data_IF_786252816129
#
_entry.id   IF_786252816129
#
_cell.length_a   1.000
_cell.length_b   1.000
_cell.length_c   1.000
_cell.angle_alpha   90.00
_cell.angle_beta   90.00
_cell.angle_gamma   90.00
#
_symmetry.space_group_name_H-M   'P 1'
#
loop_
_entity.id
_entity.type
_entity.pdbx_description
1 polymer ?
#
# COMPACT_ATOMS: atom_id res chain seq x y z
N UNK A 1 46.22 -14.19 -36.43
CA UNK A 1 45.71 -14.20 -35.69
C UNK A 1 44.83 -13.12 -35.05
N UNK A 2 43.62 -13.81 -34.84
CA UNK A 2 42.34 -13.01 -35.43
C UNK A 2 42.30 -11.77 -34.80
N UNK A 3 41.84 -10.38 -35.58
CA UNK A 3 41.05 -9.34 -34.60
C UNK A 3 40.07 -9.50 -34.50
N UNK A 4 39.97 -9.29 -33.06
CA UNK A 4 38.20 -9.20 -32.34
C UNK A 4 37.41 -8.02 -32.91
N UNK A 5 36.54 -8.71 -33.40
CA UNK A 5 35.54 -7.55 -33.95
C UNK A 5 34.76 -6.73 -32.42
N UNK A 6 35.30 -5.70 -32.46
CA UNK A 6 34.63 -4.69 -31.12
C UNK A 6 33.28 -4.72 -31.94
N UNK A 7 32.19 -5.40 -31.36
CA UNK A 7 30.82 -5.21 -31.51
C UNK A 7 30.28 -3.91 -31.36
N UNK A 8 29.78 -3.47 -31.68
CA UNK A 8 29.42 -1.68 -31.71
C UNK A 8 27.47 -1.80 -31.71
N UNK A 9 27.29 -1.74 -29.96
CA UNK A 9 26.33 -1.67 -29.30
C UNK A 9 25.40 -0.89 -29.90
N UNK A 10 24.27 -1.04 -30.58
CA UNK A 10 23.01 -0.40 -31.16
C UNK A 10 22.14 0.01 -30.11
N UNK A 11 22.23 1.34 -29.78
CA UNK A 11 21.46 1.80 -28.56
C UNK A 11 19.64 1.68 -29.49
N UNK A 12 18.93 1.16 -28.95
CA UNK A 12 17.54 1.21 -29.08
C UNK A 12 16.98 2.38 -28.27
N UNK A 13 16.43 3.30 -28.95
CA UNK A 13 15.49 4.56 -28.44
C UNK A 13 14.19 3.50 -27.61
N UNK A 14 14.26 3.63 -26.60
CA UNK A 14 12.97 3.24 -25.65
C UNK A 14 12.35 4.63 -25.85
N UNK A 15 10.92 4.40 -26.41
CA UNK A 15 9.64 5.45 -26.25
C UNK A 15 9.20 4.69 -24.84
N UNK A 16 8.78 5.25 -24.43
CA UNK A 16 8.25 5.54 -22.70
C UNK A 16 6.43 5.65 -23.40
N UNK A 17 5.78 4.83 -23.63
CA UNK A 17 4.42 5.43 -23.88
C UNK A 17 3.48 5.64 -22.19
N UNK A 18 2.54 6.39 -21.77
CA UNK A 18 1.84 6.60 -20.46
C UNK A 18 1.18 5.19 -20.69
N UNK A 19 1.11 4.58 -19.29
CA UNK A 19 0.49 3.88 -19.08
C UNK A 19 -0.90 4.15 -18.62
N UNK A 20 -1.94 3.60 -19.43
CA UNK A 20 -3.41 4.11 -19.23
C UNK A 20 -3.86 3.75 -18.14
N UNK A 21 -4.22 4.15 -16.95
CA UNK A 21 -4.49 4.04 -15.11
C UNK A 21 -6.38 3.63 -15.28
N UNK A 22 -6.59 2.88 -14.98
CA UNK A 22 -8.15 2.89 -14.01
C UNK A 22 -8.78 4.05 -13.93
N UNK A 23 -9.62 4.23 -14.33
CA UNK A 23 -10.46 5.29 -13.83
C UNK A 23 -11.83 4.87 -12.33
N UNK A 24 -11.32 3.51 -12.03
CA UNK A 24 -12.05 3.06 -11.17
C UNK A 24 -11.85 3.98 -9.79
N UNK A 25 -12.75 3.91 -8.82
CA UNK A 25 -12.76 4.72 -7.19
C UNK A 25 -11.58 3.92 -6.35
N UNK A 26 -11.73 2.93 -6.34
CA UNK A 26 -10.71 1.83 -5.46
C UNK A 26 -9.76 2.24 -6.40
N UNK A 27 -9.30 2.07 -7.34
CA UNK A 27 -7.88 2.52 -8.19
C UNK A 27 -7.20 3.52 -7.68
N UNK A 28 -8.20 4.95 -8.17
CA UNK A 28 -7.55 6.30 -7.16
C UNK A 28 -7.54 6.05 -5.65
N UNK A 29 -8.02 5.32 -4.98
CA UNK A 29 -8.04 5.24 -3.72
C UNK A 29 -6.60 4.94 -3.68
N UNK A 30 -6.58 3.50 -3.60
CA UNK A 30 -5.08 3.06 -3.36
C UNK A 30 -4.34 4.19 -3.81
N UNK A 31 -4.00 4.28 -5.55
CA UNK A 31 -3.14 5.72 -5.98
C UNK A 31 -2.71 6.92 -4.62
N UNK A 32 -3.93 7.35 -4.08
CA UNK A 32 -3.69 8.41 -3.71
C UNK A 32 -3.32 8.21 -2.23
N UNK A 33 -3.65 6.82 -1.72
CA UNK A 33 -3.10 6.22 -0.55
C UNK A 33 -1.30 5.82 -0.39
N UNK A 34 -1.23 5.09 -1.40
CA UNK A 34 0.69 5.11 -1.55
C UNK A 34 0.74 6.20 -2.06
N UNK A 35 0.50 7.31 -2.66
CA UNK A 35 1.54 9.04 -3.02
C UNK A 35 1.60 9.36 -1.48
N UNK A 36 0.49 9.78 -0.92
CA UNK A 36 0.54 10.15 0.59
C UNK A 36 1.50 9.55 1.43
N UNK A 37 1.59 7.99 1.71
CA UNK A 37 2.54 7.20 2.70
C UNK A 37 3.90 7.25 2.00
N UNK A 38 4.00 7.36 0.94
CA UNK A 38 5.68 7.44 0.36
C UNK A 38 5.96 8.83 0.18
N UNK A 39 4.84 9.91 0.44
CA UNK A 39 5.63 11.56 0.43
C UNK A 39 6.16 11.90 2.26
N UNK A 40 5.30 10.90 2.95
CA UNK A 40 5.18 10.88 4.22
C UNK A 40 6.66 10.06 4.89
N UNK A 41 7.52 9.47 3.65
CA UNK A 41 8.67 8.58 4.27
C UNK A 41 8.23 7.22 4.82
N UNK A 42 7.16 6.94 4.64
CA UNK A 42 6.55 4.87 5.25
C UNK A 42 6.95 4.21 4.00
N UNK A 43 7.93 3.02 4.53
CA UNK A 43 7.71 1.95 3.41
C UNK A 43 6.12 1.44 3.60
N UNK A 44 5.78 0.90 1.79
CA UNK A 44 4.47 0.42 1.80
C UNK A 44 4.92 -0.78 1.40
N UNK A 45 4.22 -2.21 1.42
CA UNK A 45 4.60 -3.37 1.17
C UNK A 45 2.73 -4.48 0.60
N UNK A 46 2.84 -5.35 -0.20
CA UNK A 46 1.53 -5.85 -0.30
C UNK A 46 1.14 -6.50 0.92
N UNK A 47 -0.12 -6.17 1.46
CA UNK A 47 -1.04 -6.25 2.37
C UNK A 47 -1.80 -7.70 2.16
N UNK A 48 -2.10 -8.19 1.02
CA UNK A 48 -3.11 -9.18 0.92
C UNK A 48 -2.57 -10.53 1.63
N UNK A 49 -1.87 -10.86 2.01
CA UNK A 49 -1.78 -11.94 3.18
C UNK A 49 -2.43 -11.78 4.71
N UNK A 50 -2.15 -10.45 4.81
CA UNK A 50 -2.93 -9.97 6.17
C UNK A 50 -4.28 -9.74 6.61
N UNK A 51 -4.90 -9.61 4.86
CA UNK A 51 -6.32 -9.35 4.77
C UNK A 51 -6.28 -7.31 4.78
N UNK A 52 -5.58 -7.02 4.47
CA UNK A 52 -5.11 -5.82 4.03
C UNK A 52 -4.59 -5.44 2.41
N UNK A 53 -4.80 -4.00 1.61
CA UNK A 53 -4.23 -4.02 0.68
C UNK A 53 -2.47 -3.86 0.98
N UNK A 54 -2.12 -2.96 1.82
CA UNK A 54 -0.72 -2.59 2.10
C UNK A 54 -0.51 -3.14 3.38
N UNK A 55 1.07 -3.28 3.73
CA UNK A 55 2.01 -3.51 4.85
C UNK A 55 2.23 -1.54 5.45
N UNK A 56 2.28 -1.26 6.21
CA UNK A 56 3.24 0.32 6.24
C UNK A 56 4.00 -0.38 7.40
N UNK A 57 5.21 0.22 6.95
CA UNK A 57 6.46 0.05 8.28
C UNK A 57 6.96 1.66 7.84
N UNK A 58 7.28 2.06 9.41
CA UNK A 58 7.43 3.09 10.26
C UNK A 58 8.95 3.63 9.83
N UNK A 59 9.68 2.43 9.77
CA UNK A 59 11.08 2.38 9.14
C UNK A 59 11.55 1.37 7.92
N UNK A 60 12.32 1.26 7.48
CA UNK A 60 12.94 0.27 6.86
C UNK A 60 12.41 -1.06 7.11
N UNK A 61 11.77 -1.82 6.43
CA UNK A 61 11.57 -3.12 6.61
C UNK A 61 12.46 -4.26 6.65
N UNK A 62 13.61 -3.91 6.66
CA UNK A 62 14.96 -4.97 7.27
C UNK A 62 15.21 -4.57 8.86
N UNK A 63 14.46 -3.26 8.91
CA UNK A 63 15.02 -2.88 10.10
C UNK A 63 13.44 -2.94 11.35
N UNK A 64 12.41 -3.42 11.25
CA UNK A 64 11.48 -3.64 11.26
C UNK A 64 10.07 -4.26 10.98
N UNK A 65 9.18 -4.62 12.11
CA UNK A 65 8.19 -5.47 11.13
C UNK A 65 7.11 -4.44 10.84
N UNK A 66 6.23 -4.35 9.83
CA UNK A 66 4.94 -3.73 9.49
C UNK A 66 4.07 -3.49 10.82
N UNK A 67 4.02 -2.17 10.70
CA UNK A 67 3.20 -1.58 12.50
C UNK A 67 1.25 -1.72 12.41
N UNK A 68 1.18 -1.30 10.62
CA UNK A 68 -0.34 -1.14 10.28
C UNK A 68 -0.21 -2.50 9.20
N UNK A 69 -1.38 -2.75 9.18
CA UNK A 69 -2.36 -3.62 8.05
C UNK A 69 -3.09 -2.32 6.94
N UNK A 70 -3.22 -1.75 5.96
CA UNK A 70 -3.85 -0.77 5.53
C UNK A 70 -4.87 -1.38 4.75
N UNK A 71 -6.31 -0.68 4.43
CA UNK A 71 -7.15 -0.89 3.55
C UNK A 71 -7.90 -0.22 3.30
N UNK A 72 -7.77 -0.03 2.06
CA UNK A 72 -9.13 0.92 1.27
C UNK A 72 -10.40 0.91 0.82
N UNK A 73 -11.17 1.54 1.56
CA UNK A 73 -12.50 1.70 1.08
C UNK A 73 -13.26 1.99 -0.31
N UNK A 74 -14.78 1.26 -0.37
CA UNK A 74 -15.58 1.07 0.33
C UNK A 74 -15.38 -0.59 0.42
N UNK A 75 -15.82 -0.45 2.15
CA UNK A 75 -15.85 -2.34 2.88
C UNK A 75 -16.65 -2.05 3.46
N UNK A 76 -17.33 -3.53 3.66
CA UNK A 76 -18.46 -3.88 4.28
C UNK A 76 -17.79 -4.01 5.70
N UNK A 77 -19.18 -3.00 6.86
CA UNK A 77 -18.41 -3.96 8.25
C UNK A 77 -18.03 -5.32 8.59
N UNK A 78 -18.90 -6.59 7.78
CA UNK A 78 -17.99 -8.13 7.95
C UNK A 78 -16.57 -7.82 7.52
N UNK A 79 -16.19 -7.16 6.30
CA UNK A 79 -14.64 -7.37 5.91
C UNK A 79 -14.11 -6.58 6.74
N UNK A 80 -14.42 -5.10 7.22
CA UNK A 80 -13.69 -4.42 8.66
C UNK A 80 -13.72 -5.64 9.84
N UNK A 81 -14.33 -6.42 9.98
CA UNK A 81 -14.30 -6.97 11.40
C UNK A 81 -13.40 -7.92 11.13
N UNK A 82 -13.47 -8.61 9.80
CA UNK A 82 -12.61 -10.15 9.25
C UNK A 82 -11.23 -9.73 9.47
N UNK A 83 -11.04 -8.00 8.70
CA UNK A 83 -9.42 -7.58 8.27
C UNK A 83 -9.11 -7.30 9.99
N UNK A 84 -10.21 -6.68 10.98
CA UNK A 84 -9.17 -6.37 11.93
C UNK A 84 -8.73 -7.65 12.93
N UNK A 85 -9.94 -9.11 12.99
CA UNK A 85 -9.51 -9.87 13.69
C UNK A 85 -8.30 -10.75 12.90
N UNK A 86 -7.82 -10.43 11.90
CA UNK A 86 -6.50 -11.26 11.07
C UNK A 86 -5.29 -9.82 11.81
N UNK A 87 -5.42 -8.99 11.62
CA UNK A 87 -4.63 -7.95 12.10
C UNK A 87 -4.32 -7.96 13.26
N UNK A 88 -5.10 -8.40 14.17
CA UNK A 88 -4.74 -8.39 16.15
C UNK A 88 -4.05 -9.80 16.05
N UNK A 89 -4.45 -10.88 15.12
CA UNK A 89 -3.87 -12.04 15.49
C UNK A 89 -2.23 -11.72 15.07
N UNK A 90 -1.71 -10.97 14.70
CA UNK A 90 -0.55 -10.89 14.14
C UNK A 90 0.28 -9.68 14.62
N UNK A 91 -0.88 -9.21 15.46
CA UNK A 91 -0.41 -7.73 16.51
C UNK A 91 -0.07 -6.76 15.45
N UNK A 92 -1.05 -6.38 14.54
CA UNK A 92 -0.70 -5.00 13.86
C UNK A 92 -2.08 -4.16 13.65
N UNK A 93 -1.72 -3.11 13.06
CA UNK A 93 -3.25 -2.28 14.07
C UNK A 93 -3.94 -2.20 12.71
N UNK A 94 -5.53 -2.01 12.16
CA UNK A 94 -5.56 -1.68 11.04
C UNK A 94 -6.21 -0.51 11.09
N UNK A 95 -5.89 0.26 9.78
CA UNK A 95 -5.78 1.46 9.23
C UNK A 95 -6.33 1.22 7.80
N UNK A 96 -8.09 2.29 8.20
CA UNK A 96 -8.96 2.33 7.42
C UNK A 96 -8.78 3.62 6.36
N UNK A 97 -8.60 3.32 4.85
CA UNK A 97 -7.84 4.74 4.34
C UNK A 97 -9.31 5.17 3.04
N UNK A 98 -10.12 6.36 3.36
CA UNK A 98 -11.11 7.20 2.45
C UNK A 98 -10.53 7.67 1.95
N UNK A 99 -11.60 7.88 0.78
CA UNK A 99 -11.25 9.02 -0.22
C UNK A 99 -12.41 10.05 -0.71
N UNK A 100 -12.22 11.01 -0.51
CA UNK A 100 -13.96 12.23 -0.89
C UNK A 100 -13.13 12.19 -2.72
N UNK A 101 -14.26 12.12 -3.34
CA UNK A 101 -14.56 12.07 -4.87
C UNK A 101 -13.71 13.40 -5.13
N UNK A 102 -13.69 14.98 -4.13
CA UNK A 102 -13.58 16.32 -4.46
C UNK A 102 -12.24 16.33 -3.92
N UNK A 103 -11.58 15.58 -3.18
CA UNK A 103 -10.57 15.61 -2.56
C UNK A 103 -9.22 14.62 -3.26
N UNK A 104 -8.12 15.60 -2.97
CA UNK A 104 -6.67 14.24 -3.20
C UNK A 104 -5.78 13.73 -2.00
N UNK A 105 -6.51 14.29 -0.95
CA UNK A 105 -5.71 14.10 0.27
C UNK A 105 -7.05 12.97 0.89
N UNK A 106 -6.44 11.42 1.28
CA UNK A 106 -7.12 10.17 1.65
C UNK A 106 -7.40 11.05 3.58
N UNK A 107 -8.11 10.43 4.21
CA UNK A 107 -9.13 10.05 5.31
C UNK A 107 -8.20 8.79 5.83
N UNK A 108 -7.79 9.05 7.28
CA UNK A 108 -7.32 7.68 7.92
C UNK A 108 -7.96 7.25 8.92
N UNK A 109 -8.67 6.48 8.95
CA UNK A 109 -9.53 5.59 10.49
C UNK A 109 -8.42 4.73 11.16
N UNK A 110 -7.83 4.95 12.60
CA UNK A 110 -7.34 4.10 13.40
C UNK A 110 -8.36 3.02 13.63
N UNK A 111 -8.74 1.08 13.63
CA UNK A 111 -9.11 0.63 13.68
C UNK A 111 -8.77 -0.03 15.14
N UNK A 112 -8.91 0.04 16.57
CA UNK A 112 -8.36 -1.54 17.11
C UNK A 112 -9.55 -2.02 17.97
N UNK A 113 -9.29 -3.25 18.54
CA UNK A 113 -10.07 -4.11 18.93
C UNK A 113 -10.01 -3.89 20.36
N UNK A 114 -11.36 -3.22 20.96
CA UNK A 114 -11.42 -2.57 21.96
C UNK A 114 -11.40 -3.75 22.99
N UNK A 115 -11.01 -3.65 24.25
CA UNK A 115 -10.88 -4.49 25.35
C UNK A 115 -11.23 -3.98 26.97
N UNK A 116 -12.53 -4.30 26.91
CA UNK A 116 -13.04 -3.68 28.58
C UNK A 116 -12.53 -4.40 29.51
N UNK A 117 -12.06 -4.86 29.50
CA UNK A 117 -11.24 -5.61 30.71
C UNK A 117 -9.83 -5.28 31.28
N UNK A 118 -9.36 -4.36 30.48
CA UNK A 118 -8.33 -3.75 30.90
C UNK A 118 -8.58 -2.32 31.12
N UNK A 119 -9.66 -2.09 31.77
CA UNK A 119 -10.14 -0.72 32.13
C UNK A 119 -11.00 -0.84 33.33
#
# INVERSE_FOLDING_TARGET
MSTTSSGEIQKTSLEIHEIPFEDTKEFRTKRLVVRDFWKRGYYIADGTRFGGDYLVYTRSPNECHAEFVLLCTPITDSQRISAMRCCNQVKKCLILATTSPDSTQPHYTKCEWFRPEMF
#
